data_IF_264188640772
#
_entry.id   IF_264188640772
#
_cell.length_a   1.000
_cell.length_b   1.000
_cell.length_c   1.000
_cell.angle_alpha   90.00
_cell.angle_beta   90.00
_cell.angle_gamma   90.00
#
_symmetry.space_group_name_H-M   'P 1'
#
loop_
_entity.id
_entity.type
_entity.pdbx_description
1 polymer ?
#
# COMPACT_ATOMS: atom_id res chain seq x y z
N UNK A 1 22.85 21.12 15.59
CA UNK A 1 21.42 21.00 16.02
C UNK A 1 21.07 20.09 14.43
N UNK A 2 21.15 19.25 14.23
CA UNK A 2 20.51 18.30 13.20
C UNK A 2 18.80 18.94 12.94
N UNK A 3 18.63 19.44 12.13
CA UNK A 3 17.67 20.06 11.73
C UNK A 3 16.05 18.67 11.43
N UNK A 4 15.54 18.11 12.37
CA UNK A 4 14.39 17.24 12.06
C UNK A 4 13.54 18.29 11.38
N UNK A 5 13.69 17.69 9.79
CA UNK A 5 12.61 18.62 9.25
C UNK A 5 11.23 18.11 10.17
N UNK A 6 9.98 18.66 9.84
CA UNK A 6 9.22 18.12 10.42
C UNK A 6 8.44 16.75 9.89
N UNK A 7 8.05 16.04 10.65
CA UNK A 7 7.46 14.44 9.81
C UNK A 7 6.05 15.32 8.94
N UNK A 8 6.00 14.76 7.54
CA UNK A 8 5.69 15.35 6.67
C UNK A 8 4.48 14.19 6.92
N UNK A 9 3.64 14.83 6.40
CA UNK A 9 1.92 14.24 6.35
C UNK A 9 1.74 13.97 5.37
N UNK A 10 0.84 12.68 5.18
CA UNK A 10 -0.15 11.92 4.17
C UNK A 10 -0.52 12.83 2.76
N UNK A 11 -1.11 14.06 4.08
CA UNK A 11 -2.02 15.16 3.06
C UNK A 11 -0.98 15.86 2.85
N UNK A 12 -0.13 16.54 3.36
CA UNK A 12 0.72 17.60 2.69
C UNK A 12 2.17 16.75 1.46
N UNK A 13 2.25 15.32 1.39
CA UNK A 13 2.61 14.51 0.20
C UNK A 13 1.83 14.50 -0.70
N UNK A 14 0.15 14.52 -0.37
CA UNK A 14 -0.57 14.64 -1.61
C UNK A 14 -0.62 16.25 -2.23
N UNK A 15 -0.76 17.39 -1.14
CA UNK A 15 -0.44 18.48 -1.66
C UNK A 15 0.58 19.00 -2.59
N UNK A 16 1.69 18.55 -2.29
CA UNK A 16 2.82 18.74 -3.10
C UNK A 16 2.34 17.69 -4.57
N UNK A 17 2.14 16.49 -4.29
CA UNK A 17 2.01 16.04 -5.57
C UNK A 17 1.13 16.20 -6.42
N UNK A 18 0.03 17.39 -6.18
CA UNK A 18 -0.38 18.03 -6.87
C UNK A 18 0.01 18.98 -7.20
N UNK A 19 1.02 19.74 -6.53
CA UNK A 19 2.41 20.87 -6.90
C UNK A 19 3.23 20.61 -7.86
N UNK A 20 3.42 19.89 -7.92
CA UNK A 20 4.69 19.14 -9.28
C UNK A 20 3.97 18.72 -10.17
N UNK A 21 2.97 18.13 -9.78
CA UNK A 21 1.66 17.45 -11.16
C UNK A 21 1.72 19.09 -12.24
N UNK A 22 1.35 19.87 -11.43
CA UNK A 22 0.79 21.55 -12.27
C UNK A 22 2.06 21.78 -12.89
N UNK A 23 2.96 21.86 -12.11
CA UNK A 23 4.53 22.51 -12.53
C UNK A 23 5.35 21.30 -13.73
N UNK A 24 4.22 19.90 -14.27
CA UNK A 24 5.07 19.17 -15.00
C UNK A 24 5.82 18.34 -14.76
N UNK A 25 6.41 17.90 -13.71
CA UNK A 25 6.95 17.25 -12.92
C UNK A 25 6.14 15.54 -12.72
N UNK A 26 5.78 14.86 -13.73
CA UNK A 26 4.98 13.72 -13.18
C UNK A 26 5.25 12.77 -12.76
N UNK A 27 6.57 12.92 -12.14
CA UNK A 27 7.35 11.25 -11.33
C UNK A 27 7.43 12.01 -10.26
N UNK A 28 8.41 13.29 -9.74
CA UNK A 28 7.92 13.81 -8.58
C UNK A 28 6.58 13.70 -8.05
N UNK A 29 5.49 14.00 -8.77
CA UNK A 29 4.23 13.75 -8.40
C UNK A 29 3.60 12.29 -8.00
N UNK A 30 3.76 11.60 -9.34
CA UNK A 30 4.04 9.57 -8.50
C UNK A 30 4.38 9.55 -7.64
N UNK A 31 5.85 9.83 -6.99
CA UNK A 31 6.49 9.31 -6.23
C UNK A 31 5.72 10.09 -5.13
N UNK A 32 5.72 11.13 -4.46
CA UNK A 32 5.02 11.82 -3.78
C UNK A 32 3.53 11.25 -3.29
N UNK A 33 2.89 10.79 -4.32
CA UNK A 33 0.88 10.31 -4.28
C UNK A 33 1.49 8.77 -3.38
N UNK A 34 2.58 7.81 -4.03
CA UNK A 34 2.81 6.67 -3.49
C UNK A 34 3.46 6.72 -2.34
N UNK A 35 3.81 7.55 -1.78
CA UNK A 35 4.61 7.88 0.03
C UNK A 35 3.44 7.64 0.63
N UNK A 36 2.33 9.12 0.32
CA UNK A 36 1.05 9.00 0.96
C UNK A 36 0.38 8.27 1.04
N UNK A 37 0.01 7.30 0.08
CA UNK A 37 -0.53 5.80 -0.22
C UNK A 37 0.17 5.04 1.07
N UNK A 38 1.30 4.57 0.73
CA UNK A 38 2.20 3.74 1.83
C UNK A 38 2.11 3.89 3.07
N UNK A 39 1.95 5.53 3.65
CA UNK A 39 2.10 5.77 5.16
C UNK A 39 0.38 5.57 5.52
N UNK A 40 -0.34 6.12 4.45
CA UNK A 40 -1.95 5.35 5.00
C UNK A 40 -1.97 3.85 5.14
N UNK A 41 -1.97 3.03 4.35
CA UNK A 41 -1.66 1.65 4.35
C UNK A 41 -1.29 1.39 5.77
N UNK A 42 0.02 1.72 5.91
CA UNK A 42 0.89 1.40 7.60
C UNK A 42 -0.33 1.75 8.44
N UNK A 43 -0.85 2.89 8.82
CA UNK A 43 -1.80 3.33 9.70
C UNK A 43 -3.38 2.63 9.54
N UNK A 44 -3.40 1.90 8.51
CA UNK A 44 -4.30 0.67 8.60
C UNK A 44 -4.03 -0.81 9.18
N UNK A 45 -2.87 -1.10 8.28
CA UNK A 45 -2.01 -2.60 9.08
C UNK A 45 -2.09 -2.32 10.84
N UNK A 46 -1.98 -1.28 11.61
CA UNK A 46 -1.79 -0.83 12.93
C UNK A 46 -3.43 -1.44 13.39
N UNK A 47 -4.14 -0.58 12.91
CA UNK A 47 -5.60 -1.10 12.86
C UNK A 47 -6.47 -2.04 12.27
N UNK A 48 -5.92 -2.79 11.78
CA UNK A 48 -6.39 -4.55 11.07
C UNK A 48 -5.67 -4.85 12.57
N UNK A 49 -6.49 -6.19 13.04
CA UNK A 49 -6.62 -6.86 13.76
C UNK A 49 -6.07 -7.94 12.94
N UNK A 50 -5.16 -9.03 13.08
CA UNK A 50 -5.05 -10.10 12.52
C UNK A 50 -5.94 -10.92 12.40
N UNK A 51 -6.18 -11.22 10.80
CA UNK A 51 -7.27 -12.30 10.73
C UNK A 51 -6.84 -13.62 10.60
N UNK A 52 -7.50 -14.29 11.86
CA UNK A 52 -6.96 -15.85 11.62
C UNK A 52 -7.50 -16.41 10.68
N UNK A 53 -6.86 -16.66 9.50
CA UNK A 53 -7.28 -17.59 8.19
C UNK A 53 -7.40 -18.79 8.81
N UNK A 54 -8.39 -19.59 9.19
CA UNK A 54 -8.44 -20.93 9.47
C UNK A 54 -8.62 -21.58 7.98
N UNK A 55 -7.45 -21.87 7.58
CA UNK A 55 -7.12 -23.10 6.80
C UNK A 55 -7.24 -24.31 7.51
N UNK A 56 -9.01 -24.72 6.80
CA UNK A 56 -9.20 -26.04 7.30
C UNK A 56 -8.23 -27.06 6.69
N UNK A 57 -7.62 -27.33 6.81
CA UNK A 57 -6.47 -28.36 6.47
C UNK A 57 -7.14 -29.68 5.98
N UNK A 58 -8.68 -30.41 6.43
CA UNK A 58 -9.78 -31.39 6.55
C UNK A 58 -9.86 -31.56 4.99
N UNK A 59 -9.54 -30.87 3.38
CA UNK A 59 -10.46 -30.91 2.64
C UNK A 59 -9.13 -31.34 1.32
N UNK A 60 -9.61 -32.46 1.73
CA UNK A 60 -8.05 -33.36 -0.03
C UNK A 60 -8.89 -32.41 -1.05
N UNK A 61 -7.93 -31.76 -1.95
CA UNK A 61 -8.75 -31.14 -2.94
C UNK A 61 -8.75 -31.96 -4.25
N UNK A 62 -9.83 -32.59 -4.41
CA UNK A 62 -10.13 -33.14 -5.36
C UNK A 62 -9.79 -32.66 -6.76
N UNK A 63 -8.78 -33.05 -6.90
CA UNK A 63 -8.03 -33.19 -8.26
C UNK A 63 -8.41 -34.47 -9.41
N UNK A 64 -10.01 -33.81 -10.08
CA UNK A 64 -9.98 -34.37 -11.17
C UNK A 64 -9.33 -33.93 -12.60
N UNK A 65 -8.34 -34.48 -12.95
CA UNK A 65 -7.50 -34.38 -14.02
C UNK A 65 -7.84 -35.90 -15.06
N UNK A 66 -8.96 -35.01 -15.92
CA UNK A 66 -9.44 -35.69 -17.31
C UNK A 66 -7.66 -36.42 -17.66
N UNK A 67 -7.92 -37.67 -17.81
CA UNK A 67 -6.95 -38.40 -18.25
C UNK A 67 -7.72 -38.63 -20.45
N UNK A 68 -6.89 -37.77 -20.83
CA UNK A 68 -7.18 -38.06 -22.11
C UNK A 68 -6.74 -39.85 -22.98
N UNK A 69 -8.28 -40.86 -22.88
CA UNK A 69 -7.27 -41.77 -23.84
C UNK A 69 -7.62 -41.72 -24.89
#
# INVERSE_FOLDING_TARGET
>A
MKLQKPPTTPAEHITRAKEERAGGDHTAAQTLALIAIAERLSEIVELLLPVEIAVDAAREPLVNWPTNR
#
